data_IF_819853016973
#
_entry.id   IF_819853016973
#
_cell.length_a   1.000
_cell.length_b   1.000
_cell.length_c   1.000
_cell.angle_alpha   90.00
_cell.angle_beta   90.00
_cell.angle_gamma   90.00
#
_symmetry.space_group_name_H-M   'P 1'
#
loop_
_entity.id
_entity.type
_entity.pdbx_description
1 polymer ?
#
# COMPACT_ATOMS: atom_id res chain seq x y z
N UNK A 1 -17.78 -12.09 -8.13
CA UNK A 1 -17.25 -11.33 -8.09
C UNK A 1 -15.58 -11.54 -7.27
N UNK A 2 -14.62 -11.27 -9.10
CA UNK A 2 -13.49 -11.93 -8.09
C UNK A 2 -12.77 -10.51 -7.69
N UNK A 3 -11.92 -10.52 -6.38
CA UNK A 3 -11.44 -10.05 -5.80
C UNK A 3 -9.74 -9.47 -6.02
N UNK A 4 -10.04 -7.93 -6.53
CA UNK A 4 -8.50 -7.35 -6.40
C UNK A 4 -8.54 -6.42 -5.50
N UNK A 5 -7.54 -7.07 -4.24
CA UNK A 5 -7.18 -6.28 -3.11
C UNK A 5 -5.29 -5.84 -3.10
N UNK A 6 -5.51 -3.79 -3.04
CA UNK A 6 -4.08 -3.13 -3.11
C UNK A 6 -3.43 -3.77 -2.12
N UNK A 7 -2.65 -4.00 -1.03
CA UNK A 7 -2.78 -3.82 0.36
C UNK A 7 -2.32 -4.84 1.07
N UNK A 8 -1.48 -5.89 1.58
CA UNK A 8 -1.23 -6.78 2.53
C UNK A 8 0.06 -6.48 3.45
N UNK A 9 0.44 -7.01 4.65
CA UNK A 9 1.47 -6.79 4.86
C UNK A 9 1.81 -8.50 5.02
N UNK A 10 1.60 -9.40 4.49
CA UNK A 10 1.71 -10.74 5.36
C UNK A 10 3.42 -11.60 4.82
N UNK A 11 3.87 -10.97 3.52
CA UNK A 11 5.18 -10.93 3.59
C UNK A 11 5.96 -10.20 4.82
N UNK A 12 6.03 -9.49 5.71
CA UNK A 12 6.21 -9.22 6.70
C UNK A 12 5.68 -9.82 8.15
N UNK A 13 5.08 -9.64 8.17
CA UNK A 13 4.80 -10.83 9.07
C UNK A 13 5.50 -12.39 8.71
N UNK A 14 5.39 -13.05 7.68
CA UNK A 14 6.05 -13.90 7.34
C UNK A 14 7.47 -13.77 7.80
N UNK A 15 8.21 -12.90 7.50
CA UNK A 15 9.35 -12.60 7.83
C UNK A 15 9.83 -12.60 9.68
N UNK A 16 9.21 -11.87 10.01
CA UNK A 16 9.31 -11.55 11.73
C UNK A 16 8.96 -13.01 12.27
N UNK A 17 7.98 -13.67 11.77
CA UNK A 17 7.47 -14.59 12.52
C UNK A 17 8.71 -15.78 12.39
N UNK A 18 9.92 -15.72 11.07
CA UNK A 18 10.68 -16.53 10.49
C UNK A 18 12.30 -15.98 11.57
N UNK A 19 12.49 -14.72 11.63
CA UNK A 19 13.22 -14.37 12.48
C UNK A 19 13.11 -14.88 13.80
N UNK A 20 11.63 -14.89 14.26
CA UNK A 20 11.62 -15.39 16.00
C UNK A 20 11.12 -16.46 15.84
N UNK A 21 11.84 -17.47 15.02
CA UNK A 21 11.85 -18.80 15.04
C UNK A 21 10.93 -19.27 15.22
N UNK A 22 9.84 -18.93 14.60
CA UNK A 22 7.98 -19.56 14.70
C UNK A 22 7.77 -19.41 13.63
N UNK A 23 8.55 -19.94 12.23
CA UNK A 23 8.03 -19.38 10.84
C UNK A 23 6.17 -20.28 10.63
N UNK A 24 5.15 -19.17 10.12
CA UNK A 24 4.11 -19.52 9.83
C UNK A 24 4.09 -20.44 8.10
N UNK A 25 2.47 -21.23 8.15
CA UNK A 25 2.42 -21.70 6.92
C UNK A 25 1.52 -20.38 6.56
N UNK A 26 2.13 -20.32 4.68
CA UNK A 26 1.35 -19.25 3.66
C UNK A 26 0.05 -20.05 3.25
N UNK A 27 -0.22 -21.28 3.36
CA UNK A 27 -1.24 -22.36 2.78
C UNK A 27 -1.95 -22.15 4.04
N UNK A 28 -2.10 -21.87 5.23
CA UNK A 28 -2.89 -21.38 6.64
C UNK A 28 -2.45 -21.04 7.30
N UNK A 29 -2.76 -19.77 8.17
CA UNK A 29 -1.83 -19.43 8.97
C UNK A 29 -2.68 -18.22 10.08
N UNK A 30 -2.46 -17.84 10.99
CA UNK A 30 -3.21 -17.23 12.15
C UNK A 30 -3.31 -15.30 11.69
N UNK A 31 -2.93 -14.79 10.55
CA UNK A 31 -2.91 -13.38 10.19
C UNK A 31 -4.52 -13.36 9.45
N UNK A 32 -4.20 -12.20 8.60
CA UNK A 32 -5.23 -11.88 8.06
C UNK A 32 -5.71 -12.52 6.68
N UNK A 33 -4.69 -13.28 6.03
CA UNK A 33 -4.63 -14.03 4.58
C UNK A 33 -3.75 -14.72 4.33
N UNK A 34 -4.26 -16.17 3.80
CA UNK A 34 -3.58 -16.98 3.53
C UNK A 34 -4.03 -17.53 2.16
N UNK A 35 -3.16 -18.30 1.47
CA UNK A 35 -3.45 -18.97 0.16
C UNK A 35 -5.07 -19.87 0.48
N UNK A 36 -5.48 -20.43 1.69
CA UNK A 36 -6.91 -21.11 1.68
C UNK A 36 -7.75 -20.22 1.95
N UNK A 37 -7.42 -18.87 2.59
CA UNK A 37 -8.81 -17.81 2.55
C UNK A 37 -8.89 -17.01 1.09
N UNK A 38 -7.29 -16.96 0.56
CA UNK A 38 -7.38 -16.07 -0.72
C UNK A 38 -8.33 -17.63 -1.90
N UNK A 39 -8.18 -18.69 -1.50
CA UNK A 39 -9.40 -19.84 -2.59
C UNK A 39 -10.58 -19.99 -1.78
N UNK A 40 -10.86 -19.56 -0.93
CA UNK A 40 -12.27 -18.94 -0.67
C UNK A 40 -12.95 -17.92 -0.74
N UNK A 41 -12.13 -17.00 -0.57
CA UNK A 41 -12.53 -15.21 -0.91
C UNK A 41 -12.52 -14.73 -2.32
N UNK A 42 -12.17 -16.25 -3.04
CA UNK A 42 -12.23 -15.74 -4.77
C UNK A 42 -11.23 -15.04 -4.95
N UNK A 43 -10.40 -14.26 -4.69
CA UNK A 43 -9.04 -13.34 -4.89
C UNK A 43 -8.80 -13.51 -6.54
N UNK A 44 -8.78 -12.88 -7.32
CA UNK A 44 -7.92 -12.50 -8.54
C UNK A 44 -6.66 -12.19 -8.11
N UNK A 45 -6.48 -10.95 -7.79
CA UNK A 45 -5.12 -10.22 -7.75
C UNK A 45 -4.81 -9.55 -6.01
N UNK A 46 -3.77 -10.07 -5.27
CA UNK A 46 -3.40 -9.38 -4.27
C UNK A 46 -2.15 -8.94 -4.32
N UNK A 47 -2.39 -7.21 -4.06
CA UNK A 47 -0.70 -6.85 -3.59
C UNK A 47 -0.04 -7.01 -2.45
N UNK A 48 1.32 -7.74 -2.67
CA UNK A 48 1.89 -7.96 -1.30
C UNK A 48 2.90 -7.07 -1.23
N UNK A 49 2.55 -6.33 -0.22
CA UNK A 49 3.30 -5.12 0.26
C UNK A 49 4.96 -6.00 1.21
N UNK A 50 6.23 -5.29 0.70
CA UNK A 50 7.15 -5.41 1.97
C UNK A 50 7.33 -4.41 2.25
N UNK A 51 7.25 -4.60 2.99
CA UNK A 51 6.60 -3.52 4.70
C UNK A 51 8.28 -3.06 4.91
N UNK A 52 8.55 -2.09 5.45
CA UNK A 52 9.89 -2.04 5.23
C UNK A 52 9.61 -0.95 6.92
N UNK A 53 10.85 -1.44 7.98
CA UNK A 53 11.07 -0.35 9.01
C UNK A 53 11.96 0.49 9.01
N UNK A 54 12.11 2.02 9.11
CA UNK A 54 13.44 2.85 9.30
C UNK A 54 14.49 3.01 10.21
N UNK A 55 13.59 2.82 11.46
CA UNK A 55 13.94 2.64 12.72
C UNK A 55 15.01 1.53 12.80
N UNK A 56 16.54 1.45 13.37
CA UNK A 56 17.40 0.47 13.39
C UNK A 56 17.46 -0.24 14.13
N UNK A 57 16.86 -0.16 15.50
CA UNK A 57 16.28 -1.10 16.16
C UNK A 57 15.91 -1.92 15.89
N UNK A 58 14.62 -1.45 14.66
CA UNK A 58 13.87 -2.90 14.21
C UNK A 58 14.41 -3.59 13.20
N UNK A 59 15.17 -2.69 12.29
CA UNK A 59 15.83 -2.97 10.80
C UNK A 59 17.58 -2.79 10.51
N UNK A 60 18.32 -3.94 10.50
CA UNK A 60 19.72 -3.91 10.28
C UNK A 60 19.69 -2.83 8.87
N UNK A 61 19.07 -3.03 7.82
CA UNK A 61 19.05 -2.38 6.96
C UNK A 61 18.20 -1.97 6.09
N UNK A 62 17.04 -1.18 6.33
CA UNK A 62 15.97 -0.98 4.97
C UNK A 62 15.48 -1.67 3.33
N UNK A 63 17.24 -1.65 3.19
CA UNK A 63 17.10 -2.35 1.73
C UNK A 63 17.40 -4.14 1.88
N UNK A 64 18.15 -4.28 2.69
CA UNK A 64 17.90 -5.71 3.42
C UNK A 64 16.69 -6.04 3.46
N UNK A 65 15.89 -5.56 4.13
CA UNK A 65 14.77 -5.95 4.72
C UNK A 65 13.87 -6.31 3.72
N UNK A 66 13.58 -5.05 2.73
CA UNK A 66 12.70 -5.06 1.46
C UNK A 66 12.92 -6.67 1.21
N UNK A 67 14.59 -6.93 0.46
CA UNK A 67 14.99 -7.66 -0.17
C UNK A 67 14.96 -9.21 0.77
N UNK A 68 14.68 -9.11 1.70
CA UNK A 68 14.17 -10.83 2.18
C UNK A 68 12.68 -10.80 2.23
N UNK A 69 12.33 -9.53 2.15
CA UNK A 69 10.45 -9.92 1.71
C UNK A 69 10.53 -10.12 0.30
N UNK A 70 11.19 -9.67 -0.69
CA UNK A 70 10.87 -10.05 -1.72
C UNK A 70 11.42 -11.47 -2.28
N UNK A 71 12.20 -11.79 -1.14
CA UNK A 71 12.96 -13.48 -1.27
C UNK A 71 11.76 -14.78 -1.15
N UNK A 72 11.23 -14.03 0.23
CA UNK A 72 10.22 -15.12 0.62
C UNK A 72 8.66 -14.40 -0.42
N UNK A 73 8.35 -13.90 -1.12
CA UNK A 73 7.61 -13.75 -2.58
C UNK A 73 7.81 -14.12 -3.25
N UNK A 74 9.38 -14.86 -3.76
CA UNK A 74 9.12 -15.02 -4.95
C UNK A 74 9.67 -17.08 -4.55
N UNK A 75 10.00 -17.19 -2.98
CA UNK A 75 9.64 -19.05 -2.38
C UNK A 75 8.33 -19.13 -2.25
N UNK A 76 7.41 -18.22 -2.20
CA UNK A 76 6.32 -18.83 -2.09
C UNK A 76 5.59 -18.83 -3.69
N UNK A 77 5.71 -18.37 -4.61
CA UNK A 77 5.70 -18.99 -5.82
C UNK A 77 6.38 -20.39 -6.77
N UNK A 78 7.66 -20.19 -6.08
CA UNK A 78 8.07 -21.78 -6.15
C UNK A 78 6.91 -22.71 -5.49
N UNK A 79 7.22 -22.54 -4.39
CA UNK A 79 6.40 -23.46 -3.07
C UNK A 79 4.79 -23.73 -3.51
N UNK A 80 4.23 -22.93 -4.37
CA UNK A 80 2.99 -23.01 -4.79
C UNK A 80 2.25 -22.46 -6.49
N UNK A 81 3.33 -23.24 -7.34
CA UNK A 81 3.57 -23.02 -8.20
C UNK A 81 2.48 -23.18 -9.28
N UNK A 82 0.80 -23.99 -8.94
CA UNK A 82 -0.03 -24.49 -9.37
C UNK A 82 -0.75 -23.32 -9.01
N UNK A 83 -1.35 -22.50 -7.76
CA UNK A 83 -1.90 -21.99 -7.21
C UNK A 83 -1.76 -20.97 -7.22
N UNK A 84 -0.53 -20.10 -7.41
CA UNK A 84 -0.15 -18.72 -7.80
C UNK A 84 0.59 -18.21 -8.79
N UNK A 85 0.61 -17.02 -9.43
CA UNK A 85 1.06 -16.69 -10.30
C UNK A 85 1.74 -15.18 -10.30
N UNK A 86 3.12 -14.81 -10.38
CA UNK A 86 3.32 -13.19 -10.11
C UNK A 86 2.94 -12.74 -10.88
N UNK A 87 2.02 -11.14 -11.08
CA UNK A 87 1.82 -10.36 -11.82
C UNK A 87 2.25 -8.59 -12.18
N UNK A 88 3.14 -8.45 -13.26
CA UNK A 88 3.87 -7.48 -13.98
C UNK A 88 3.03 -6.67 -14.49
N UNK A 89 2.40 -6.94 -14.98
CA UNK A 89 1.95 -6.36 -16.82
C UNK A 89 0.26 -6.72 -16.68
N UNK A 90 -0.46 -5.94 -17.60
CA UNK A 90 -1.86 -6.00 -17.48
C UNK A 90 -2.08 -7.21 -18.37
N UNK A 91 -0.94 -7.65 -19.20
CA UNK A 91 -0.55 -9.23 -19.97
C UNK A 91 -0.83 -10.05 -19.18
N UNK A 92 -0.09 -10.34 -18.17
CA UNK A 92 -0.24 -11.18 -16.86
C UNK A 92 -1.79 -11.68 -16.50
N UNK A 93 -2.13 -10.11 -15.77
CA UNK A 93 -4.41 -10.19 -15.76
C UNK A 93 -4.96 -10.72 -16.68
N UNK A 94 -4.60 -10.85 -17.74
CA UNK A 94 -5.44 -11.73 -19.07
C UNK A 94 -4.82 -13.29 -19.05
N UNK A 95 -3.76 -13.38 -18.57
CA UNK A 95 -3.82 -15.10 -18.31
C UNK A 95 -3.94 -15.22 -16.96
N UNK A 96 -4.15 -14.80 -15.97
CA UNK A 96 -4.59 -14.92 -14.66
C UNK A 96 -6.24 -14.87 -14.85
N UNK A 97 -7.20 -14.79 -15.51
CA UNK A 97 -8.42 -14.71 -15.33
C UNK A 97 -8.83 -16.22 -15.87
N UNK A 98 -7.76 -16.78 -16.81
CA UNK A 98 -8.05 -18.25 -17.32
C UNK A 98 -7.09 -19.18 -16.78
N UNK A 99 -5.91 -18.94 -16.40
CA UNK A 99 -5.05 -20.38 -15.15
C UNK A 99 -5.74 -20.56 -14.25
N UNK A 100 -6.55 -20.73 -13.89
CA UNK A 100 -7.45 -21.15 -12.56
C UNK A 100 -6.05 -20.43 -11.10
N UNK A 101 -5.53 -19.74 -11.69
CA UNK A 101 -4.40 -19.93 -10.33
C UNK A 101 -4.63 -18.14 -9.75
N UNK A 102 -4.11 -17.87 -8.66
CA UNK A 102 -4.18 -16.28 -7.91
C UNK A 102 -3.16 -15.54 -8.31
N UNK A 103 -3.18 -14.12 -8.44
CA UNK A 103 -2.37 -13.48 -8.94
C UNK A 103 -1.41 -12.93 -7.60
N UNK A 104 -0.20 -12.56 -7.49
CA UNK A 104 0.37 -11.66 -6.91
C UNK A 104 1.09 -10.74 -7.18
N UNK A 105 0.95 -9.52 -7.19
CA UNK A 105 1.72 -8.58 -7.36
C UNK A 105 3.00 -7.95 -6.35
N UNK A 106 4.68 -7.79 -6.38
CA UNK A 106 5.15 -6.98 -5.69
C UNK A 106 5.30 -5.63 -5.77
N UNK A 107 4.62 -5.17 -4.47
CA UNK A 107 5.22 -3.59 -3.85
C UNK A 107 5.70 -3.68 -3.12
N UNK A 108 6.31 -2.42 -2.28
CA UNK A 108 6.96 -1.83 -1.49
C UNK A 108 6.17 -1.01 -0.84
N UNK A 109 6.46 -1.29 0.76
CA UNK A 109 6.19 0.59 1.33
C UNK A 109 6.89 0.90 2.07
N UNK A 110 7.30 1.94 1.84
CA UNK A 110 8.55 2.83 2.86
C UNK A 110 9.25 2.72 1.56
N UNK A 111 9.58 3.82 0.95
CA UNK A 111 10.04 4.59 -0.44
C UNK A 111 11.76 4.75 0.42
N UNK A 112 11.70 5.09 1.67
CA UNK A 112 13.32 5.38 2.40
C UNK A 112 13.79 3.80 2.31
N UNK A 113 13.11 2.43 1.90
CA UNK A 113 14.37 1.74 1.72
C UNK A 113 15.01 1.71 0.12
N UNK A 114 14.72 2.05 -0.90
CA UNK A 114 15.74 2.48 -1.73
C UNK A 114 17.04 3.51 -1.59
N UNK A 115 17.21 4.17 -0.13
CA UNK A 115 18.01 5.01 0.56
C UNK A 115 18.56 5.96 -0.56
N UNK A 116 17.89 6.99 -1.06
CA UNK A 116 17.60 8.40 -2.06
C UNK A 116 18.23 7.64 -3.47
N UNK A 117 18.82 6.24 -3.84
CA UNK A 117 19.46 5.25 -4.72
C UNK A 117 18.25 5.24 -5.91
N UNK A 118 18.16 5.73 -7.10
CA UNK A 118 17.44 6.10 -8.30
C UNK A 118 17.97 4.47 -9.05
N UNK A 119 19.04 3.97 -8.84
CA UNK A 119 19.86 2.50 -8.98
C UNK A 119 19.06 1.49 -8.24
N UNK A 120 18.83 1.93 -6.89
CA UNK A 120 17.99 0.71 -5.91
C UNK A 120 16.75 0.68 -6.54
N UNK A 121 15.96 2.40 -7.13
CA UNK A 121 14.44 1.62 -7.58
C UNK A 121 14.40 0.86 -8.76
N UNK A 122 15.50 1.48 -9.87
CA UNK A 122 15.21 0.39 -10.85
C UNK A 122 15.77 -0.83 -10.74
N UNK A 123 16.91 -1.82 -9.76
CA UNK A 123 16.78 -2.57 -9.37
C UNK A 123 15.90 -3.80 -8.58
N UNK A 124 14.86 -3.09 -7.79
CA UNK A 124 13.30 -3.06 -7.11
C UNK A 124 12.32 -3.15 -8.19
N UNK A 125 12.19 -2.47 -9.25
CA UNK A 125 11.89 -2.52 -10.53
C UNK A 125 12.31 -4.21 -11.24
N UNK A 126 13.22 -4.52 -11.67
CA UNK A 126 13.85 -5.50 -12.34
C UNK A 126 13.25 -6.59 -11.40
N UNK A 127 13.55 -6.47 -9.92
CA UNK A 127 13.27 -8.14 -8.95
C UNK A 127 11.63 -7.94 -9.08
N UNK A 128 10.93 -7.12 -9.89
CA UNK A 128 9.23 -7.25 -9.79
C UNK A 128 8.36 -6.23 -9.29
N UNK A 129 8.95 -5.69 -8.32
CA UNK A 129 7.89 -4.17 -7.75
C UNK A 129 7.15 -3.64 -8.73
N UNK A 130 5.98 -3.42 -8.52
CA UNK A 130 5.06 -2.47 -9.16
C UNK A 130 4.61 -1.54 -8.95
N UNK A 131 4.56 -1.26 -7.63
CA UNK A 131 3.77 -0.26 -6.71
C UNK A 131 4.70 0.18 -5.82
N UNK A 132 4.86 1.27 -5.37
CA UNK A 132 5.90 1.97 -4.02
C UNK A 132 5.14 3.14 -3.49
N UNK A 133 4.68 2.96 -2.24
CA UNK A 133 4.51 4.04 -1.00
C UNK A 133 6.12 5.26 -1.29
N UNK A 134 5.67 6.30 -1.37
CA UNK A 134 6.94 6.99 -1.12
C UNK A 134 7.21 7.29 0.58
N UNK A 135 6.50 6.97 1.45
CA UNK A 135 6.82 6.92 2.73
C UNK A 135 5.52 5.80 3.12
N UNK A 136 6.34 5.95 4.52
CA UNK A 136 5.39 4.83 5.47
C UNK A 136 4.76 5.62 6.33
N UNK A 137 5.04 5.56 7.75
CA UNK A 137 5.23 6.75 8.55
C UNK A 137 6.40 7.67 9.30
N UNK A 138 6.86 7.44 8.32
CA UNK A 138 9.01 8.24 8.77
C UNK A 138 8.48 9.36 7.31
N UNK A 139 9.72 10.36 8.23
CA UNK A 139 10.12 11.17 7.02
C UNK A 139 11.49 10.71 6.88
N UNK A 140 11.27 10.32 5.62
CA UNK A 140 12.55 10.24 4.62
C UNK A 140 13.17 10.90 3.14
N UNK A 141 14.21 10.49 2.83
CA UNK A 141 14.71 11.57 2.06
C UNK A 141 14.00 11.98 0.94
N UNK A 142 12.91 11.03 0.42
CA UNK A 142 11.71 11.27 -0.85
C UNK A 142 10.70 12.57 -0.38
N UNK A 143 10.07 12.11 1.07
CA UNK A 143 9.48 12.97 1.48
C UNK A 143 8.76 13.05 2.83
N UNK A 144 7.64 13.55 3.14
CA UNK A 144 7.20 13.46 4.84
C UNK A 144 5.56 12.67 4.76
N UNK A 145 5.91 12.09 5.38
CA UNK A 145 4.02 11.55 5.98
C UNK A 145 3.13 11.84 6.85
N UNK A 146 2.04 11.75 6.63
CA UNK A 146 1.00 12.21 7.37
C UNK A 146 1.00 12.11 8.52
N UNK A 147 1.48 11.41 9.41
CA UNK A 147 2.18 10.44 10.74
C UNK A 147 3.40 10.39 10.95
N UNK A 148 4.16 11.10 11.57
CA UNK A 148 5.51 10.76 12.45
C UNK A 148 5.01 10.29 13.78
N UNK A 149 5.99 8.99 14.30
CA UNK A 149 5.30 8.26 15.43
C UNK A 149 6.29 9.14 16.22
N UNK A 150 5.88 9.12 17.48
CA UNK A 150 6.97 9.31 18.83
C UNK A 150 6.38 11.11 19.08
N UNK A 151 5.35 11.37 18.47
CA UNK A 151 4.69 12.64 18.56
C UNK A 151 3.57 12.28 20.04
N UNK A 152 3.06 13.09 21.26
CA UNK A 152 2.41 12.95 22.01
C UNK A 152 1.01 12.92 21.97
N UNK A 153 -0.16 13.18 20.68
CA UNK A 153 -1.14 12.57 20.32
C UNK A 153 -1.43 11.68 18.79
N UNK A 154 -1.55 10.52 18.45
CA UNK A 154 -1.61 9.88 17.44
C UNK A 154 -3.26 10.53 16.43
N UNK A 155 -3.79 11.25 17.81
CA UNK A 155 -5.58 11.33 17.24
C UNK A 155 -6.01 11.96 18.27
N UNK A 156 -6.86 13.41 17.85
CA UNK A 156 -6.95 13.62 16.54
C UNK A 156 -5.28 14.48 16.42
N UNK A 157 -4.74 14.73 15.18
CA UNK A 157 -3.87 15.27 14.33
C UNK A 157 -3.82 16.22 13.68
N UNK A 158 -3.39 17.63 14.22
CA UNK A 158 -3.40 18.40 12.51
C UNK A 158 -2.76 17.72 11.12
N UNK A 159 -3.32 18.09 10.02
CA UNK A 159 -2.92 17.34 9.19
C UNK A 159 -1.48 17.59 8.31
N UNK A 160 -0.16 17.12 8.06
CA UNK A 160 0.48 17.74 7.36
C UNK A 160 0.57 18.62 6.25
N UNK A 161 0.28 19.81 6.41
CA UNK A 161 -0.17 20.92 5.13
C UNK A 161 1.01 21.10 4.34
N UNK A 162 2.32 21.30 4.92
CA UNK A 162 3.49 22.19 4.52
C UNK A 162 4.52 21.48 4.31
N UNK A 163 4.79 20.18 4.51
CA UNK A 163 5.79 19.09 4.34
C UNK A 163 5.54 18.09 3.03
N UNK A 164 6.10 18.15 1.86
CA UNK A 164 5.63 17.36 0.86
C UNK A 164 7.03 16.47 0.40
N UNK A 165 6.95 17.08 -1.22
CA UNK A 165 8.13 15.84 -1.70
C UNK A 165 9.23 17.03 -1.77
N UNK A 166 10.57 16.15 -1.48
CA UNK A 166 11.66 16.58 -1.62
C UNK A 166 12.13 16.29 -3.18
N UNK A 167 13.27 17.60 -3.58
CA UNK A 167 14.21 17.17 -5.24
C UNK A 167 14.15 15.92 -5.40
N UNK A 168 14.46 14.95 -4.02
CA UNK A 168 14.77 13.34 -4.62
C UNK A 168 13.83 12.89 -4.81
N UNK A 169 12.29 13.30 -4.27
CA UNK A 169 10.95 12.98 -4.24
C UNK A 169 10.66 13.21 -5.65
N UNK A 170 10.89 13.96 -5.77
CA UNK A 170 10.50 14.37 -7.63
C UNK A 170 11.35 13.59 -8.29
N UNK A 171 12.34 13.50 -8.11
CA UNK A 171 13.34 12.46 -9.33
C UNK A 171 12.94 11.27 -8.92
N UNK A 172 12.36 10.60 -7.81
CA UNK A 172 11.99 9.28 -7.71
C UNK A 172 10.39 8.93 -8.48
N UNK A 173 9.30 10.35 -8.44
CA UNK A 173 8.33 9.99 -9.19
C UNK A 173 8.56 10.30 -10.50
N UNK A 174 9.34 10.85 -11.01
CA UNK A 174 9.96 10.80 -12.53
C UNK A 174 10.25 9.82 -12.66
N UNK A 175 10.93 8.78 -12.19
CA UNK A 175 11.80 7.89 -13.07
C UNK A 175 10.62 6.38 -12.77
N UNK A 176 9.88 6.77 -11.61
CA UNK A 176 8.69 5.59 -11.44
C UNK A 176 7.63 5.52 -12.39
N UNK A 177 7.42 7.06 -12.73
CA UNK A 177 6.30 7.44 -13.95
C UNK A 177 6.91 7.00 -15.35
N UNK A 178 8.21 7.09 -15.63
CA UNK A 178 9.24 6.57 -16.49
C UNK A 178 9.39 4.68 -16.85
N UNK A 179 9.53 4.70 -15.76
CA UNK A 179 9.65 2.86 -15.77
C UNK A 179 7.85 2.06 -15.82
N UNK A 180 7.43 2.93 -15.45
CA UNK A 180 5.86 2.15 -15.58
C UNK A 180 5.73 1.63 -14.17
N UNK A 181 6.15 2.14 -12.69
CA UNK A 181 5.87 1.56 -11.58
C UNK A 181 5.17 2.49 -10.84
N UNK A 182 4.01 2.15 -10.36
CA UNK A 182 2.59 3.16 -9.85
C UNK A 182 3.26 3.68 -8.41
N UNK A 183 2.94 4.65 -8.44
CA UNK A 183 3.15 5.89 -6.83
C UNK A 183 2.01 5.46 -6.15
N UNK A 184 2.39 5.32 -5.16
CA UNK A 184 1.24 5.12 -3.87
C UNK A 184 1.33 6.07 -2.76
N UNK A 185 0.29 7.26 -2.67
CA UNK A 185 0.27 8.13 -2.35
C UNK A 185 -0.45 7.60 -0.46
N UNK A 186 -0.47 6.22 -0.39
CA UNK A 186 -1.28 6.07 0.90
C UNK A 186 0.42 6.88 2.16
N UNK A 187 -0.14 7.08 3.27
CA UNK A 187 0.91 7.26 4.40
C UNK A 187 1.75 8.56 3.93
N UNK A 188 1.76 9.00 2.69
CA UNK A 188 2.02 10.68 2.28
C UNK A 188 1.31 11.45 3.22
N UNK A 189 1.97 12.67 3.29
CA UNK A 189 1.04 13.78 3.79
C UNK A 189 0.72 14.34 2.63
N UNK A 190 -0.53 15.55 3.58
CA UNK A 190 -1.10 16.39 2.13
C UNK A 190 -0.73 16.88 1.40
N UNK A 191 0.45 17.33 1.49
CA UNK A 191 0.86 18.39 1.02
C UNK A 191 2.09 17.67 -0.21
N UNK A 192 2.70 16.52 0.30
CA UNK A 192 3.05 15.49 -1.07
C UNK A 192 2.14 15.05 -1.89
N UNK A 193 0.80 14.86 -1.37
CA UNK A 193 -0.44 14.57 -2.27
C UNK A 193 -0.92 15.44 -3.36
N UNK A 194 -0.82 16.93 -2.61
CA UNK A 194 -0.69 17.72 -3.61
C UNK A 194 0.24 17.68 -4.64
N UNK A 195 1.38 17.72 -4.28
CA UNK A 195 2.93 18.08 -5.30
C UNK A 195 2.59 16.97 -6.11
N UNK A 196 1.96 15.45 -5.88
CA UNK A 196 1.94 14.14 -6.77
C UNK A 196 0.73 14.76 -7.85
N UNK A 197 -0.17 15.08 -7.53
CA UNK A 197 -1.31 15.82 -8.45
C UNK A 197 -0.91 16.94 -9.20
N UNK A 198 -0.11 17.90 -8.98
CA UNK A 198 0.40 18.81 -9.63
C UNK A 198 1.48 18.23 -10.67
N UNK A 199 2.47 17.62 -10.04
CA UNK A 199 3.59 16.86 -11.17
C UNK A 199 3.01 15.70 -11.63
N UNK A 200 2.81 14.28 -11.30
CA UNK A 200 2.65 13.45 -11.88
C UNK A 200 1.70 13.23 -13.31
N UNK A 201 2.83 12.78 -14.69
CA UNK A 201 2.12 12.94 -15.76
C UNK A 201 0.81 11.87 -16.52
N UNK A 202 0.80 10.68 -15.38
CA UNK A 202 0.21 9.26 -14.97
C UNK A 202 -0.88 9.28 -14.21
N UNK A 203 -1.84 8.49 -13.97
CA UNK A 203 -2.66 8.13 -13.09
C UNK A 203 -1.44 7.24 -12.40
N UNK A 204 -1.67 7.65 -10.62
CA UNK A 204 -1.13 6.65 -9.20
C UNK A 204 -2.55 6.13 -8.53
N UNK A 205 -1.90 5.99 -7.72
CA UNK A 205 -2.79 4.87 -6.64
C UNK A 205 -2.64 5.50 -5.42
N UNK A 206 -3.88 5.54 -4.15
CA UNK A 206 -3.71 5.52 -3.13
C UNK A 206 -4.02 3.85 -2.52
N UNK A 207 -3.25 2.98 -2.46
CA UNK A 207 -3.38 1.81 -2.12
C UNK A 207 -4.52 1.46 -1.04
N UNK A 208 -4.33 2.17 -0.25
CA UNK A 208 -5.29 1.80 1.34
C UNK A 208 -5.80 2.87 2.22
N UNK A 209 -6.50 3.72 1.69
CA UNK A 209 -7.14 5.48 2.17
C UNK A 209 -8.09 5.55 2.52
N UNK A 210 -9.15 6.10 2.92
CA UNK A 210 -9.96 6.53 3.07
C UNK A 210 -10.91 7.72 2.92
N UNK A 211 -12.20 7.86 3.25
CA UNK A 211 -12.46 9.10 3.35
C UNK A 211 -12.83 10.13 4.66
N UNK A 212 -11.84 11.48 4.69
CA UNK A 212 -11.36 12.01 5.59
C UNK A 212 -12.91 12.84 6.25
N UNK A 213 -14.00 13.11 5.31
CA UNK A 213 -15.58 13.11 6.24
C UNK A 213 -15.65 12.15 6.26
N UNK A 214 -15.79 10.93 6.19
CA UNK A 214 -16.13 9.63 6.93
C UNK A 214 -15.80 9.70 8.53
N UNK A 215 -14.82 9.61 8.33
CA UNK A 215 -13.71 9.68 9.44
C UNK A 215 -12.36 10.15 9.45
N UNK A 216 -12.55 11.63 10.55
CA UNK A 216 -11.44 12.34 10.11
C UNK A 216 -9.93 12.07 10.65
N UNK A 217 -9.65 10.85 9.98
CA UNK A 217 -7.94 10.59 9.99
C UNK A 217 -6.75 11.18 8.90
N UNK A 218 -5.87 11.75 9.38
CA UNK A 218 -4.66 12.35 8.78
C UNK A 218 -4.37 10.77 7.70
N UNK A 219 -4.65 9.60 7.70
CA UNK A 219 -4.38 8.79 6.91
C UNK A 219 -5.79 8.78 5.72
N UNK A 220 -6.58 9.30 5.52
CA UNK A 220 -7.83 9.36 5.28
C UNK A 220 -7.52 10.78 4.18
N UNK A 221 -8.54 10.55 2.90
CA UNK A 221 -8.12 11.84 1.66
C UNK A 221 -9.19 12.78 2.08
N UNK A 222 -8.71 14.23 1.35
CA UNK A 222 -9.66 15.48 1.47
C UNK A 222 -11.06 14.97 0.55
N UNK A 223 -11.94 15.80 0.75
CA UNK A 223 -12.89 15.53 -0.62
C UNK A 223 -12.40 15.82 -1.58
N UNK A 224 -11.22 17.53 -1.69
CA UNK A 224 -10.83 18.08 -2.96
C UNK A 224 -9.70 16.42 -3.46
N UNK A 225 -9.13 16.35 -2.57
CA UNK A 225 -8.23 15.32 -2.62
C UNK A 225 -9.22 14.00 -3.83
N UNK A 226 -10.22 13.47 -2.75
CA UNK A 226 -10.66 12.33 -3.55
C UNK A 226 -11.48 13.18 -5.24
N UNK A 227 -11.52 13.98 -5.54
CA UNK A 227 -12.00 14.93 -6.22
C UNK A 227 -11.21 14.90 -7.44
N UNK A 228 -10.05 15.42 -7.19
CA UNK A 228 -8.81 15.82 -8.28
C UNK A 228 -8.35 14.06 -8.19
N UNK A 229 -8.03 13.14 -7.40
CA UNK A 229 -7.63 11.79 -7.93
C UNK A 229 -8.27 11.45 -8.85
N UNK A 230 -9.67 11.23 -8.69
CA UNK A 230 -11.20 10.66 -9.82
C UNK A 230 -10.89 11.70 -10.91
N UNK A 231 -10.80 12.86 -11.47
CA UNK A 231 -10.48 13.55 -12.40
C UNK A 231 -9.09 13.01 -12.93
N UNK A 232 -7.95 12.40 -12.29
CA UNK A 232 -6.68 11.93 -12.95
C UNK A 232 -7.39 10.92 -13.42
N UNK A 233 -8.24 9.39 -13.25
CA UNK A 233 -8.48 8.49 -13.13
C UNK A 233 -7.72 7.49 -12.37
N UNK A 234 -7.33 8.00 -10.97
CA UNK A 234 -6.55 7.57 -10.09
C UNK A 234 -7.68 6.48 -9.37
N UNK A 235 -6.74 5.06 -8.59
CA UNK A 235 -7.70 4.20 -7.81
C UNK A 235 -7.23 4.48 -6.49
N UNK A 236 -8.37 4.30 -5.94
CA UNK A 236 -8.10 4.54 -3.83
C UNK A 236 -8.69 3.62 -3.52
N UNK A 237 -7.92 2.67 -2.75
CA UNK A 237 -8.34 1.40 -2.24
C UNK A 237 -8.82 1.38 -0.93
N UNK A 238 -9.99 0.68 -0.88
CA UNK A 238 -10.45 1.03 1.08
C UNK A 238 -10.18 0.52 2.02
N UNK A 239 -9.39 1.11 2.94
CA UNK A 239 -8.78 0.69 3.96
C UNK A 239 -9.30 -0.04 4.66
N UNK A 240 -9.61 -1.36 5.57
CA UNK A 240 -9.92 -1.71 6.57
C UNK A 240 -9.39 -1.67 8.15
N UNK A 241 -8.48 -0.79 8.53
CA UNK A 241 -8.21 -0.65 9.37
C UNK A 241 -9.17 0.48 10.28
N UNK A 242 -9.35 -0.40 11.54
CA UNK A 242 -10.55 0.14 12.66
C UNK A 242 -10.34 1.90 12.80
N UNK A 243 -9.00 2.28 13.16
CA UNK A 243 -8.85 3.71 13.32
C UNK A 243 -9.48 4.58 11.97
N UNK A 244 -9.09 3.89 10.92
CA UNK A 244 -9.54 4.98 10.02
C UNK A 244 -11.29 4.68 9.34
N UNK A 245 -11.52 3.88 9.84
CA UNK A 245 -13.10 3.81 9.86
C UNK A 245 -14.44 4.12 10.78
N UNK A 246 -13.77 4.00 12.20
CA UNK A 246 -14.92 4.41 13.08
C UNK A 246 -14.45 5.54 14.28
N UNK A 247 -14.99 6.44 13.85
CA UNK A 247 -15.11 7.63 14.96
C UNK A 247 -15.62 7.46 16.49
N UNK A 248 -15.43 6.18 17.19
CA UNK A 248 -15.80 6.04 18.49
C UNK A 248 -15.03 6.89 18.92
N UNK A 249 -14.94 7.97 20.22
CA UNK A 249 -14.15 8.61 20.83
C UNK A 249 -12.92 7.70 21.77
N UNK A 250 -13.80 6.76 22.27
CA UNK A 250 -13.35 5.32 22.83
C UNK A 250 -12.22 4.69 21.87
N UNK A 251 -10.64 5.06 22.14
CA UNK A 251 -9.58 4.46 21.33
C UNK A 251 -9.89 2.66 21.62
N UNK A 252 -10.16 2.26 22.64
CA UNK A 252 -10.18 1.14 22.52
C UNK A 252 -11.47 0.43 22.12
N UNK A 253 -12.66 1.04 21.66
CA UNK A 253 -13.97 0.75 21.18
C UNK A 253 -13.82 1.06 19.59
N UNK A 254 -12.83 1.15 19.09
CA UNK A 254 -13.09 1.38 17.57
C UNK A 254 -13.19 -0.23 16.95
N UNK A 255 -13.68 -0.68 16.22
CA UNK A 255 -13.79 -1.95 15.06
C UNK A 255 -13.78 -1.59 14.03
N UNK A 256 -13.87 -2.48 13.27
CA UNK A 256 -13.75 -2.40 11.58
C UNK A 256 -14.84 -2.88 11.18
N UNK A 257 -16.24 -1.93 10.87
CA UNK A 257 -17.29 -2.95 10.59
C UNK A 257 -17.29 -2.77 9.11
N UNK A 258 -18.16 -3.58 8.38
CA UNK A 258 -18.68 -3.79 7.13
C UNK A 258 -19.68 -2.50 6.60
N UNK A 259 -20.25 -2.35 7.97
CA UNK A 259 -21.42 -0.64 7.92
C UNK A 259 -20.34 0.79 7.52
N UNK A 260 -19.10 0.73 8.39
CA UNK A 260 -18.27 1.86 7.90
C UNK A 260 -17.55 1.82 6.50
N UNK A 261 -16.80 0.21 6.38
CA UNK A 261 -16.56 0.40 4.96
C UNK A 261 -17.13 0.67 3.31
N UNK A 262 -18.57 0.04 3.76
CA UNK A 262 -19.78 0.68 2.97
C UNK A 262 -20.16 1.96 3.19
N UNK A 263 -20.39 2.78 4.10
CA UNK A 263 -19.98 4.12 4.15
C UNK A 263 -19.09 4.78 3.78
N UNK A 264 -18.13 4.67 3.55
CA UNK A 264 -16.47 5.10 3.54
C UNK A 264 -16.11 4.92 1.19
N UNK A 265 -16.70 3.35 1.01
CA UNK A 265 -17.30 3.22 -0.36
C UNK A 265 -18.15 3.71 -1.02
N UNK A 266 -19.10 4.29 -0.67
CA UNK A 266 -20.41 4.91 -1.30
C UNK A 266 -20.17 6.47 -1.11
N UNK A 267 -18.66 7.17 0.13
CA UNK A 267 -18.61 8.38 -0.23
C UNK A 267 -17.36 8.83 -1.23
N UNK A 268 -16.50 7.73 -1.61
CA UNK A 268 -15.39 7.67 -2.18
C UNK A 268 -16.21 7.67 -3.67
N UNK A 269 -16.42 6.78 -3.86
CA UNK A 269 -18.01 6.89 -5.23
C UNK A 269 -18.03 7.99 -5.52
N UNK A 270 -18.81 9.32 -4.19
CA UNK A 270 -19.48 9.71 -5.07
C UNK A 270 -18.63 11.28 -5.13
N UNK A 271 -17.58 11.13 -4.97
CA UNK A 271 -16.60 12.41 -4.93
C UNK A 271 -15.85 12.39 -5.89
N UNK A 272 -15.05 11.19 -6.28
CA UNK A 272 -14.62 10.32 -7.19
C UNK A 272 -14.74 9.72 -8.29
N UNK A 273 -15.62 9.30 -8.35
CA UNK A 273 -16.51 8.90 -9.40
C UNK A 273 -16.25 6.83 -9.15
N UNK A 274 -17.20 5.88 -9.55
CA UNK A 274 -17.57 4.38 -9.70
C UNK A 274 -16.14 3.53 -10.17
N UNK A 275 -15.42 3.75 -11.13
CA UNK A 275 -13.93 3.91 -11.58
C UNK A 275 -13.01 3.49 -10.86
N UNK A 276 -13.21 4.65 -9.96
CA UNK A 276 -11.90 4.95 -8.72
C UNK A 276 -11.79 4.47 -7.63
N UNK A 277 -12.70 3.14 -6.97
CA UNK A 277 -13.34 2.77 -5.89
C UNK A 277 -12.18 1.19 -6.15
N UNK A 278 -11.35 0.91 -5.58
CA UNK A 278 -10.72 -0.14 -5.24
C UNK A 278 -10.64 -0.97 -3.90
N UNK A 279 -10.17 -2.28 -3.41
CA UNK A 279 -9.83 -3.06 -2.52
C UNK A 279 -8.95 -2.59 -1.83
N UNK A 280 -8.48 -2.49 -0.98
CA UNK A 280 -6.64 -2.62 -0.30
C UNK A 280 -6.29 -1.69 0.82
#
# INVERSE_FOLDING_TARGET
>A
MKVWDMHCDTLAELRYAQQAGKPKSFLHNDLMMDLERMKQGDYLLQCMACFVHLEPEREKSPLLACLEEIDIFYRLLEQYPDDLMQVRTAADIQTLLTSGKRGMMLTVEEGGACLDSLGALRDLYRLGVRMMTLTWNFKNGLAEPNIVPGTDDMWPRPANTTGGLTEKGLEFVEEMQRLHMLVDVSHLSDAGIWDILRVAKRPFVASHSNARACCPHVRNLTDEMLTAMGEKGCLIGLNYCASFLDTNPDRSQVRSRITDMARHARYIMDKAGEDCLALG
#
